data_IF_256962036544
#
_entry.id   IF_256962036544
#
_cell.length_a   1.000
_cell.length_b   1.000
_cell.length_c   1.000
_cell.angle_alpha   90.00
_cell.angle_beta   90.00
_cell.angle_gamma   90.00
#
_symmetry.space_group_name_H-M   'P 1'
#
loop_
_entity.id
_entity.type
_entity.pdbx_description
1 polymer ?
#
# COMPACT_ATOMS: atom_id res chain seq x y z
N UNK A 1 -4.18 7.17 18.01
CA UNK A 1 -5.32 6.56 17.47
C UNK A 1 -6.25 7.25 18.29
N UNK A 2 -7.72 6.90 18.04
CA UNK A 2 -8.59 7.46 19.04
C UNK A 2 -9.06 6.56 19.86
N UNK A 3 -9.47 6.65 20.91
CA UNK A 3 -10.02 5.35 21.60
C UNK A 3 -11.01 4.67 21.36
N UNK A 4 -11.37 3.30 21.37
CA UNK A 4 -12.79 2.65 20.75
C UNK A 4 -13.84 3.27 21.85
N UNK A 5 -13.82 3.61 22.48
CA UNK A 5 -14.99 4.50 23.42
C UNK A 5 -15.22 5.57 23.30
N UNK A 6 -14.13 6.15 23.00
CA UNK A 6 -14.65 7.47 22.47
C UNK A 6 -15.65 7.47 20.83
N UNK A 7 -15.15 6.46 19.52
CA UNK A 7 -16.02 6.34 18.75
C UNK A 7 -17.05 5.32 18.71
N UNK A 8 -17.29 4.69 19.91
CA UNK A 8 -18.55 4.16 20.43
C UNK A 8 -19.90 4.55 21.07
N UNK A 9 -19.28 5.83 21.25
CA UNK A 9 -20.70 7.08 21.81
C UNK A 9 -21.10 7.23 20.74
N UNK A 10 -20.90 7.10 19.79
CA UNK A 10 -21.86 7.45 18.44
C UNK A 10 -22.50 6.17 17.88
N UNK A 11 -23.70 5.36 18.39
CA UNK A 11 -24.70 4.86 17.98
C UNK A 11 -24.47 4.32 16.52
N UNK A 12 -24.64 4.74 15.72
CA UNK A 12 -24.10 4.69 14.41
C UNK A 12 -22.38 4.64 13.72
N UNK A 13 -21.58 4.95 14.79
CA UNK A 13 -20.38 4.15 14.66
C UNK A 13 -20.58 2.46 15.22
N UNK A 14 -21.13 2.90 16.53
CA UNK A 14 -21.44 1.19 17.37
C UNK A 14 -21.65 0.08 16.56
N UNK A 15 -22.90 0.48 15.67
CA UNK A 15 -23.55 -0.43 14.84
C UNK A 15 -22.71 -0.98 13.26
N UNK A 16 -21.85 -0.14 13.04
CA UNK A 16 -20.72 -0.26 11.92
C UNK A 16 -19.96 -1.15 13.04
N UNK A 17 -19.14 -1.10 14.07
CA UNK A 17 -17.77 -1.43 14.15
C UNK A 17 -18.64 -3.19 14.56
N UNK A 18 -19.62 -3.34 15.37
CA UNK A 18 -19.96 -4.64 15.57
C UNK A 18 -20.91 -5.16 14.15
N UNK A 19 -21.40 -5.08 12.79
CA UNK A 19 -21.72 -5.18 11.65
C UNK A 19 -20.52 -6.16 11.17
N UNK A 20 -19.50 -4.87 10.88
CA UNK A 20 -18.28 -4.99 10.43
C UNK A 20 -16.85 -6.19 10.89
N UNK A 21 -17.22 -6.39 12.08
CA UNK A 21 -16.50 -7.46 13.57
C UNK A 21 -16.91 -8.40 13.07
N UNK A 22 -18.48 -8.59 12.66
CA UNK A 22 -18.69 -9.69 12.44
C UNK A 22 -18.46 -10.45 11.21
N UNK A 23 -18.38 -9.35 9.95
CA UNK A 23 -18.18 -9.79 8.79
C UNK A 23 -16.20 -10.31 8.32
N UNK A 24 -15.63 -9.18 9.21
CA UNK A 24 -14.57 -9.62 9.37
C UNK A 24 -13.43 -10.34 10.40
N UNK A 25 -14.23 -11.21 10.91
CA UNK A 25 -13.60 -11.68 12.55
C UNK A 25 -12.61 -10.97 13.33
N UNK A 26 -13.31 -10.28 13.37
CA UNK A 26 -12.41 -8.83 14.09
C UNK A 26 -12.71 -8.37 14.82
N UNK A 27 -12.54 -8.36 16.14
CA UNK A 27 -13.12 -7.18 17.35
C UNK A 27 -12.41 -5.56 17.08
N UNK A 28 -13.42 -4.29 17.09
CA UNK A 28 -13.04 -3.00 16.72
C UNK A 28 -13.63 -2.33 17.97
N UNK A 29 -13.76 -3.28 18.82
CA UNK A 29 -14.13 -2.63 20.37
C UNK A 29 -13.04 -2.63 21.16
N UNK A 30 -11.53 -3.56 20.52
CA UNK A 30 -10.30 -4.21 21.54
C UNK A 30 -9.28 -2.87 20.91
N UNK A 31 -9.28 -2.15 21.76
CA UNK A 31 -8.10 -0.55 21.42
C UNK A 31 -6.87 -1.78 21.31
N UNK A 32 -6.65 -2.85 21.65
CA UNK A 32 -5.13 -3.17 21.50
C UNK A 32 -5.30 -3.78 19.95
N UNK A 33 -6.29 -4.60 19.49
CA UNK A 33 -6.60 -5.22 18.35
C UNK A 33 -6.33 -4.12 17.24
N UNK A 34 -7.20 -3.23 17.91
CA UNK A 34 -7.38 -1.93 16.69
C UNK A 34 -5.34 -1.18 16.42
N UNK A 35 -5.33 -1.34 17.44
CA UNK A 35 -3.53 -0.66 17.43
C UNK A 35 -2.89 -1.25 16.56
N UNK A 36 -2.85 -2.84 16.95
CA UNK A 36 -1.84 -3.60 16.12
C UNK A 36 -2.45 -3.43 14.60
N UNK A 37 -3.55 -3.71 14.56
CA UNK A 37 -4.24 -3.74 12.55
C UNK A 37 -3.59 -2.25 12.28
N UNK A 38 -3.22 -1.14 12.63
CA UNK A 38 -3.03 -0.05 12.69
C UNK A 38 -1.31 -0.16 12.62
N UNK A 39 -0.80 -0.37 13.29
CA UNK A 39 0.57 -0.30 13.01
C UNK A 39 1.10 -1.61 12.15
N UNK A 40 0.07 -2.56 11.30
CA UNK A 40 0.76 -3.51 10.49
C UNK A 40 0.24 -2.83 9.24
N UNK A 41 -0.72 -2.15 9.25
CA UNK A 41 -1.02 -1.58 8.13
C UNK A 41 -0.06 -0.42 7.58
N UNK A 42 0.12 0.07 8.64
CA UNK A 42 1.68 1.53 8.32
C UNK A 42 2.89 0.23 8.12
N UNK A 43 2.75 -0.52 8.67
CA UNK A 43 4.47 -1.13 8.03
C UNK A 43 4.20 -1.86 6.42
N UNK A 44 2.79 -2.18 6.56
CA UNK A 44 2.43 -2.43 4.88
C UNK A 44 2.74 -0.99 4.19
N UNK A 45 2.43 -0.05 4.40
CA UNK A 45 2.59 1.18 3.56
C UNK A 45 4.02 1.76 3.04
N UNK A 46 4.77 1.18 4.51
CA UNK A 46 6.38 1.67 4.59
C UNK A 46 6.78 0.67 3.29
N UNK A 47 6.99 -0.53 3.57
CA UNK A 47 7.18 -1.57 2.95
C UNK A 47 6.46 -0.98 1.18
N UNK A 48 5.71 -0.67 1.14
CA UNK A 48 5.28 0.06 -0.26
C UNK A 48 6.32 0.68 -0.79
N UNK A 49 6.43 2.03 -0.13
CA UNK A 49 7.07 3.01 -0.15
C UNK A 49 8.53 2.70 -0.40
N UNK A 50 8.64 2.64 0.36
CA UNK A 50 10.54 1.69 -0.02
C UNK A 50 10.47 0.51 -1.01
N UNK A 51 9.43 0.22 -1.13
CA UNK A 51 9.92 -0.91 -2.17
C UNK A 51 9.71 -0.16 -3.64
N UNK A 52 8.65 0.76 -4.05
CA UNK A 52 8.88 2.02 -4.92
C UNK A 52 10.00 2.86 -5.12
N UNK A 53 10.81 3.23 -3.95
CA UNK A 53 11.92 4.16 -4.14
C UNK A 53 13.15 3.32 -4.43
N UNK A 54 13.22 1.83 -4.13
CA UNK A 54 14.05 0.92 -4.55
C UNK A 54 13.88 0.62 -5.62
N UNK A 55 12.76 0.44 -6.28
CA UNK A 55 13.02 0.46 -8.05
C UNK A 55 12.65 1.42 -8.73
N UNK A 56 12.07 2.56 -8.13
CA UNK A 56 12.32 4.16 -8.96
C UNK A 56 13.43 4.95 -9.33
N UNK A 57 14.09 4.74 -7.95
CA UNK A 57 15.35 5.63 -8.48
C UNK A 57 16.42 5.10 -9.53
N UNK A 58 16.53 3.78 -9.72
CA UNK A 58 17.52 2.98 -10.21
C UNK A 58 16.86 2.97 -11.41
N UNK A 59 15.93 3.16 -11.81
CA UNK A 59 14.76 3.00 -12.92
C UNK A 59 14.56 3.91 -13.67
N UNK A 60 14.32 5.52 -13.16
CA UNK A 60 14.69 6.87 -13.54
C UNK A 60 16.16 7.30 -13.64
N UNK A 61 16.99 6.94 -13.16
CA UNK A 61 18.78 7.22 -13.32
C UNK A 61 18.83 6.15 -15.16
N UNK A 62 18.46 4.92 -15.26
CA UNK A 62 18.30 4.01 -16.02
C UNK A 62 17.97 4.80 -17.41
N UNK A 63 16.47 5.16 -17.38
CA UNK A 63 15.94 5.89 -18.43
C UNK A 63 16.43 7.37 -18.83
N UNK A 64 16.68 8.32 -17.71
CA UNK A 64 17.61 9.43 -17.85
C UNK A 64 18.96 9.23 -18.67
N UNK A 65 19.51 8.76 -18.68
CA UNK A 65 20.86 8.18 -18.96
C UNK A 65 20.13 7.87 -20.41
N UNK A 66 19.49 6.60 -20.54
CA UNK A 66 19.23 6.35 -21.95
C UNK A 66 18.62 7.43 -22.80
N UNK A 67 17.82 8.46 -22.10
CA UNK A 67 17.57 9.93 -22.85
C UNK A 67 18.52 10.61 -23.47
N UNK A 68 19.14 11.05 -22.37
CA UNK A 68 20.42 11.63 -22.16
C UNK A 68 21.66 11.66 -23.69
N UNK A 69 21.79 9.93 -23.76
CA UNK A 69 22.46 9.00 -24.66
C UNK A 69 21.83 8.84 -26.12
N UNK A 70 20.45 9.18 -25.99
CA UNK A 70 19.89 9.03 -27.19
C UNK A 70 19.73 10.78 -27.69
N UNK A 71 19.33 11.75 -26.83
CA UNK A 71 19.55 13.06 -27.46
C UNK A 71 20.45 14.13 -28.09
N UNK A 72 21.76 13.26 -27.53
CA UNK A 72 23.07 13.69 -27.22
C UNK A 72 24.48 13.09 -28.58
N UNK A 73 23.99 11.70 -28.08
CA UNK A 73 25.45 11.23 -29.22
C UNK A 73 24.20 10.51 -30.44
N UNK A 74 23.75 9.40 -29.76
CA UNK A 74 22.94 8.61 -31.29
C UNK A 74 22.16 9.59 -32.75
N UNK A 75 21.57 11.17 -32.02
CA UNK A 75 20.87 11.50 -33.00
C UNK A 75 21.91 12.37 -34.00
N UNK A 76 22.82 12.51 -33.52
CA UNK A 76 23.47 13.69 -34.03
C UNK A 76 25.32 12.82 -34.97
N UNK A 77 25.18 11.68 -34.18
CA UNK A 77 26.70 10.56 -34.41
C UNK A 77 26.64 9.51 -35.07
N UNK A 78 25.09 8.68 -35.38
CA UNK A 78 25.29 7.59 -35.55
C UNK A 78 23.95 7.21 -36.77
N UNK A 79 24.49 6.43 -37.51
CA UNK A 79 24.07 5.46 -38.57
C UNK A 79 22.36 4.80 -38.01
N UNK A 80 21.22 4.73 -39.30
CA UNK A 80 20.11 4.42 -39.48
C UNK A 80 20.02 2.74 -38.39
N UNK A 81 21.17 1.91 -38.53
CA UNK A 81 21.33 0.63 -37.93
C UNK A 81 21.77 0.83 -36.26
N UNK A 82 22.57 1.60 -36.14
CA UNK A 82 22.95 1.85 -34.89
C UNK A 82 21.69 2.34 -34.15
N UNK A 83 20.98 3.17 -34.74
CA UNK A 83 19.79 3.73 -34.07
C UNK A 83 18.37 2.33 -33.81
N UNK A 84 18.69 1.70 -34.67
CA UNK A 84 17.23 0.66 -34.44
C UNK A 84 17.97 -0.52 -33.53
N UNK A 85 19.35 -0.38 -33.15
CA UNK A 85 20.06 -1.59 -32.12
C UNK A 85 19.38 -0.79 -31.09
N UNK A 86 20.16 0.42 -30.98
CA UNK A 86 19.42 1.50 -29.86
C UNK A 86 17.94 1.48 -29.41
N UNK A 87 17.17 1.83 -30.16
CA UNK A 87 15.76 1.44 -29.77
C UNK A 87 15.14 0.18 -29.35
N UNK A 88 15.85 -1.03 -29.85
CA UNK A 88 15.57 -2.36 -29.67
C UNK A 88 16.27 -2.24 -28.24
N UNK A 89 17.36 -1.99 -28.13
CA UNK A 89 17.82 -2.14 -26.54
C UNK A 89 17.38 -1.40 -25.23
N UNK A 90 17.11 -0.10 -25.52
CA UNK A 90 16.25 1.00 -25.10
C UNK A 90 14.90 -0.06 -24.64
N UNK A 91 14.19 -0.38 -25.69
CA UNK A 91 12.86 -0.87 -25.49
C UNK A 91 12.84 -2.34 -24.43
N UNK A 92 13.85 -2.83 -24.95
CA UNK A 92 14.07 -3.94 -23.54
C UNK A 92 14.56 -3.92 -22.17
N UNK A 93 15.08 -2.51 -22.11
CA UNK A 93 15.21 -2.07 -20.97
C UNK A 93 14.01 -1.45 -20.18
N UNK A 94 13.06 -0.51 -21.27
CA UNK A 94 12.10 -0.19 -20.69
C UNK A 94 10.92 -1.40 -20.20
N UNK A 95 10.69 -2.49 -20.96
CA UNK A 95 10.06 -3.59 -21.22
C UNK A 95 10.40 -4.28 -19.84
N UNK A 96 11.74 -4.48 -19.30
CA UNK A 96 12.14 -5.29 -18.20
C UNK A 96 11.96 -4.60 -16.83
N UNK A 97 12.02 -3.19 -16.54
CA UNK A 97 11.47 -2.18 -15.80
C UNK A 97 10.20 -2.46 -15.51
N UNK A 98 9.42 -1.91 -16.51
CA UNK A 98 7.99 -1.96 -16.65
C UNK A 98 7.13 -4.00 -15.83
N UNK A 99 8.00 -4.85 -16.53
CA UNK A 99 7.93 -6.12 -15.96
C UNK A 99 8.31 -6.35 -14.28
N UNK A 100 9.18 -6.21 -13.65
CA UNK A 100 10.08 -5.58 -12.47
C UNK A 100 8.53 -5.43 -12.16
N UNK A 101 8.06 -3.90 -11.93
CA UNK A 101 6.97 -3.26 -11.34
C UNK A 101 5.90 -4.43 -11.06
N UNK A 102 5.58 -4.49 -12.41
CA UNK A 102 4.31 -5.44 -12.40
C UNK A 102 4.35 -6.86 -11.22
N UNK A 103 5.81 -7.52 -11.82
CA UNK A 103 5.24 -8.61 -10.35
C UNK A 103 5.51 -7.79 -9.02
N UNK A 104 6.59 -7.03 -9.03
CA UNK A 104 6.32 -6.23 -7.35
C UNK A 104 4.88 -5.97 -7.08
N UNK A 105 4.23 -4.95 -7.57
CA UNK A 105 3.21 -4.72 -7.56
C UNK A 105 1.60 -6.06 -7.44
N UNK A 106 1.84 -6.87 -7.92
CA UNK A 106 1.13 -8.30 -7.77
C UNK A 106 1.11 -9.00 -6.82
N UNK A 107 2.85 -9.40 -5.99
CA UNK A 107 3.11 -9.82 -5.15
C UNK A 107 2.93 -9.16 -3.75
N UNK A 108 2.82 -7.84 -3.77
CA UNK A 108 2.66 -7.38 -2.52
C UNK A 108 0.91 -6.57 -2.62
N UNK A 109 0.30 -6.77 -3.56
CA UNK A 109 -0.67 -6.34 -3.49
C UNK A 109 -1.82 -7.93 -3.11
N UNK A 110 -1.13 -9.07 -3.67
CA UNK A 110 -2.05 -10.03 -4.35
C UNK A 110 -2.13 -10.53 -2.45
N UNK A 111 -1.13 -10.53 -1.78
CA UNK A 111 -1.09 -11.26 -0.43
C UNK A 111 -2.05 -11.32 0.13
N UNK A 112 -2.89 -12.68 0.26
CA UNK A 112 -4.10 -13.19 1.19
C UNK A 112 -3.84 -12.45 2.44
N UNK A 113 -3.09 -12.63 3.63
CA UNK A 113 -2.78 -11.68 4.84
C UNK A 113 -2.81 -10.39 5.01
N UNK A 114 -1.87 -9.67 3.64
CA UNK A 114 -2.35 -8.16 3.93
C UNK A 114 -3.50 -7.33 3.15
N UNK A 115 -4.05 -8.41 2.40
CA UNK A 115 -5.81 -8.25 1.95
C UNK A 115 -6.47 -8.05 3.24
N UNK A 116 -6.62 -8.69 4.17
CA UNK A 116 -6.91 -9.15 5.83
C UNK A 116 -7.09 -7.88 6.45
N UNK A 117 -5.80 -7.46 6.33
CA UNK A 117 -5.31 -6.45 7.14
C UNK A 117 -5.62 -5.28 6.04
N UNK A 118 -5.59 -5.08 5.23
CA UNK A 118 -6.50 -3.80 4.27
C UNK A 118 -7.76 -3.97 4.39
N UNK A 119 -8.77 -4.68 4.13
CA UNK A 119 -10.08 -5.37 4.62
C UNK A 119 -10.48 -4.61 6.06
N UNK A 120 -9.58 -4.87 7.28
CA UNK A 120 -9.89 -4.08 8.52
C UNK A 120 -9.77 -3.19 8.49
N UNK A 121 -8.53 -2.55 8.24
CA UNK A 121 -8.52 -1.04 8.15
C UNK A 121 -9.19 -0.33 7.25
N UNK A 122 -10.31 -0.67 6.17
CA UNK A 122 -10.77 -0.07 5.65
C UNK A 122 -12.24 -0.33 6.28
N UNK A 123 -12.87 -1.06 7.05
CA UNK A 123 -13.86 -0.98 7.60
C UNK A 123 -13.33 -0.08 8.94
N UNK A 124 -12.74 -0.09 9.59
CA UNK A 124 -12.16 0.59 10.80
C UNK A 124 -12.29 2.29 10.17
N UNK A 125 -11.72 2.44 8.95
CA UNK A 125 -12.19 3.77 8.85
C UNK A 125 -13.65 4.05 8.17
N UNK A 126 -14.40 3.29 7.89
CA UNK A 126 -16.06 3.49 7.86
C UNK A 126 -16.54 4.02 9.32
N UNK A 127 -16.18 3.17 9.96
CA UNK A 127 -16.45 3.05 11.66
C UNK A 127 -15.66 4.42 12.14
N UNK A 128 -14.75 5.45 12.05
CA UNK A 128 -14.22 6.78 12.09
C UNK A 128 -14.94 7.55 11.33
N UNK A 129 -15.43 7.11 9.86
CA UNK A 129 -16.00 8.30 9.84
C UNK A 129 -17.76 8.17 9.93
N UNK A 130 -17.82 7.07 10.31
CA UNK A 130 -19.30 7.27 10.81
C UNK A 130 -19.47 8.15 12.52
N UNK A 131 -18.40 7.79 13.18
CA UNK A 131 -18.11 8.34 14.49
C UNK A 131 -18.08 10.10 14.05
N UNK A 132 -17.03 10.45 13.00
CA UNK A 132 -16.86 12.38 12.67
C UNK A 132 -18.00 12.33 12.21
N UNK A 133 -19.10 11.99 11.20
CA UNK A 133 -20.30 12.24 11.08
C UNK A 133 -21.09 12.59 12.65
N UNK A 134 -21.22 12.03 13.56
CA UNK A 134 -21.92 11.70 14.88
C UNK A 134 -21.47 13.28 16.13
N UNK A 135 -20.30 13.85 15.31
CA UNK A 135 -19.84 15.20 16.24
C UNK A 135 -18.41 14.71 16.97
N UNK A 136 -18.04 13.56 16.94
CA UNK A 136 -16.59 13.27 17.21
C UNK A 136 -15.23 13.64 16.99
N UNK A 137 -14.89 14.31 17.48
CA UNK A 137 -13.27 15.11 16.80
C UNK A 137 -12.63 13.99 16.46
N UNK A 138 -12.21 13.91 15.35
CA UNK A 138 -10.96 13.25 14.72
C UNK A 138 -9.50 14.24 13.97
N UNK A 139 -9.13 13.32 14.53
CA UNK A 139 -7.34 14.31 13.70
C UNK A 139 -7.72 14.37 12.61
N UNK A 140 -7.40 15.70 11.87
CA UNK A 140 -7.35 15.55 10.38
C UNK A 140 -6.69 15.26 9.65
N UNK A 141 -5.92 14.37 10.04
CA UNK A 141 -5.09 13.49 9.75
C UNK A 141 -4.91 12.56 9.94
N UNK A 142 -5.57 10.89 9.72
CA UNK A 142 -5.37 9.86 9.67
C UNK A 142 -4.79 8.50 8.74
N UNK A 143 -3.16 8.65 8.89
CA UNK A 143 -2.64 8.37 7.76
C UNK A 143 -3.04 6.95 7.39
N UNK A 144 -3.66 5.89 8.21
CA UNK A 144 -3.58 4.52 7.88
C UNK A 144 -4.64 4.03 7.53
N UNK A 145 -5.50 4.77 6.43
CA UNK A 145 -6.65 4.31 6.00
C UNK A 145 -6.17 3.70 4.88
N UNK A 146 -5.33 3.88 4.20
CA UNK A 146 -4.66 3.56 2.98
C UNK A 146 -5.48 3.61 1.47
N UNK A 147 -5.44 4.23 0.19
CA UNK A 147 -6.91 4.55 -0.35
C UNK A 147 -6.90 3.58 -1.70
N UNK A 148 -6.66 2.09 -1.19
CA UNK A 148 -6.66 0.88 -1.92
C UNK A 148 -7.77 0.07 -1.92
N UNK A 149 -8.59 0.80 -2.46
CA UNK A 149 -9.80 -0.24 -2.08
C UNK A 149 -9.95 -1.74 -3.12
N UNK A 150 -9.14 -1.28 -4.47
CA UNK A 150 -9.10 -3.01 -4.83
C UNK A 150 -8.18 -3.91 -4.13
N UNK A 151 -7.25 -3.84 -3.27
CA UNK A 151 -6.46 -4.36 -2.18
C UNK A 151 -6.62 -4.79 -1.18
N UNK A 152 -8.19 -4.41 -0.79
CA UNK A 152 -8.93 -5.09 0.79
C UNK A 152 -9.84 -6.20 0.47
N UNK A 153 -9.20 -7.03 -0.21
CA UNK A 153 -10.66 -8.44 -0.39
C UNK A 153 -10.17 -9.43 1.01
N UNK A 154 -11.25 -9.61 1.67
CA UNK A 154 -11.11 -10.22 2.90
C UNK A 154 -10.82 -11.81 2.48
N UNK A 155 -10.11 -12.38 3.44
CA UNK A 155 -9.58 -13.94 3.11
C UNK A 155 -9.65 -14.27 4.62
N UNK A 156 -10.87 -14.82 5.14
CA UNK A 156 -11.31 -15.30 6.32
C UNK A 156 -10.12 -16.51 7.22
N UNK A 157 -9.69 -17.41 5.51
CA UNK A 157 -8.92 -18.24 5.63
C UNK A 157 -6.88 -17.80 5.39
N UNK A 158 -6.99 -16.33 5.44
CA UNK A 158 -6.03 -16.22 5.45
C UNK A 158 -5.02 -16.06 7.14
N UNK A 159 -3.79 -16.26 7.28
CA UNK A 159 -3.35 -16.36 8.43
C UNK A 159 -2.97 -14.68 9.02
N UNK A 160 -3.02 -14.68 10.50
CA UNK A 160 -3.26 -13.33 11.00
C UNK A 160 -1.59 -12.82 10.65
N UNK A 161 -1.32 -11.43 10.46
CA UNK A 161 0.24 -11.20 10.13
C UNK A 161 0.36 -10.81 12.07
N UNK A 162 1.57 -10.98 12.41
CA UNK A 162 2.09 -10.48 13.52
C UNK A 162 3.13 -9.05 13.33
N UNK A 163 3.02 -8.44 14.34
CA UNK A 163 4.11 -7.59 14.05
C UNK A 163 5.52 -7.96 14.27
N UNK A 164 6.27 -7.30 13.27
CA UNK A 164 7.79 -8.06 13.59
C UNK A 164 8.03 -7.43 15.07
N UNK A 165 9.44 -8.57 15.96
CA UNK A 165 9.88 -8.74 16.68
C UNK A 165 10.81 -7.82 16.95
N UNK A 166 11.28 -7.07 17.98
CA UNK A 166 12.06 -5.47 18.13
C UNK A 166 13.26 -6.23 17.65
N UNK A 167 13.73 -7.76 17.73
CA UNK A 167 15.05 -8.49 16.73
C UNK A 167 15.00 -8.38 15.14
N UNK A 168 14.19 -8.09 14.91
CA UNK A 168 14.20 -8.02 12.94
C UNK A 168 13.88 -6.22 12.55
N UNK A 169 13.94 -5.59 13.43
CA UNK A 169 13.74 -4.16 13.24
C UNK A 169 15.13 -3.46 13.16
N UNK A 170 15.98 -4.04 13.67
CA UNK A 170 17.57 -3.67 13.74
C UNK A 170 18.36 -3.93 12.22
#
# INVERSE_FOLDING_TARGET
>A
MVPGEVLVSVPAAREVAESEGRRLHFDFLDDEAVLKLLRLRYLDEARLHSAGMKLGVPSALALAGLFVYWGGYVQYWESSKSQTLYYAGAGGVVALIVLLYVITLTRHWGSRPRQKVRARAAAYRKFAHAAAGGGVDLPGFYPHYGPYPFAANFHADAKDLELPSEAETR
#
